data_IF_259569700406
#
_entry.id   IF_259569700406
#
_cell.length_a   1.000
_cell.length_b   1.000
_cell.length_c   1.000
_cell.angle_alpha   90.00
_cell.angle_beta   90.00
_cell.angle_gamma   90.00
#
_symmetry.space_group_name_H-M   'P 1'
#
loop_
_entity.id
_entity.type
_entity.pdbx_description
1 polymer ?
#
# COMPACT_ATOMS: atom_id res chain seq x y z
N UNK A 1 15.11 8.09 17.42
CA UNK A 1 14.92 6.96 17.01
C UNK A 1 14.85 5.59 18.35
N UNK A 2 13.36 5.28 18.37
CA UNK A 2 13.78 4.23 19.37
C UNK A 2 14.01 2.89 19.86
N UNK A 3 15.76 2.91 19.31
CA UNK A 3 16.36 1.69 18.98
C UNK A 3 16.65 1.05 20.08
N UNK A 4 16.56 1.33 21.53
CA UNK A 4 16.47 0.76 22.47
C UNK A 4 15.05 0.12 23.21
N UNK A 5 14.24 0.59 22.70
CA UNK A 5 12.72 0.00 23.01
C UNK A 5 12.47 -0.92 21.91
N UNK A 6 13.41 -0.97 20.96
CA UNK A 6 13.05 -2.40 19.78
C UNK A 6 13.92 -3.43 20.24
N UNK A 7 14.62 -3.21 20.74
CA UNK A 7 15.93 -3.99 21.50
C UNK A 7 14.84 -4.85 22.90
N UNK A 8 14.23 -4.54 23.82
CA UNK A 8 13.35 -5.04 24.64
C UNK A 8 12.21 -5.57 24.05
N UNK A 9 11.84 -5.64 22.93
CA UNK A 9 10.34 -6.57 22.18
C UNK A 9 11.39 -8.13 21.77
N UNK A 10 12.31 -8.65 23.02
CA UNK A 10 12.33 -9.92 22.75
C UNK A 10 11.08 -10.88 22.25
N UNK A 11 10.63 -11.16 21.04
CA UNK A 11 9.33 -11.89 20.90
C UNK A 11 9.45 -12.70 19.94
N UNK A 12 10.72 -13.35 19.84
CA UNK A 12 11.30 -14.24 18.41
C UNK A 12 9.75 -15.55 18.86
N UNK A 13 8.98 -15.33 19.57
CA UNK A 13 7.54 -16.10 19.17
C UNK A 13 7.99 -16.70 17.30
N UNK A 14 7.94 -18.32 17.56
CA UNK A 14 7.54 -18.94 16.16
C UNK A 14 6.07 -18.14 16.18
N UNK A 15 6.55 -16.94 15.13
CA UNK A 15 5.35 -15.59 14.31
C UNK A 15 4.77 -17.42 13.48
N UNK A 16 3.85 -17.88 13.57
CA UNK A 16 3.23 -18.83 12.55
C UNK A 16 2.24 -17.53 12.02
N UNK A 17 3.08 -17.89 10.44
CA UNK A 17 2.61 -16.99 9.21
C UNK A 17 1.99 -17.71 8.57
N UNK A 18 0.28 -17.18 8.47
CA UNK A 18 -0.64 -18.39 7.92
C UNK A 18 -0.50 -17.00 6.92
N UNK A 19 0.14 -17.75 5.42
CA UNK A 19 0.01 -17.19 3.84
C UNK A 19 -1.25 -17.35 3.27
N UNK A 20 -1.84 -16.51 3.38
CA UNK A 20 -3.47 -16.79 2.58
C UNK A 20 -2.85 -16.38 1.41
N UNK A 21 -3.27 -17.38 0.46
CA UNK A 21 -2.89 -17.47 -1.19
C UNK A 21 -4.19 -16.21 -1.88
N UNK A 22 -3.62 -15.24 -2.29
CA UNK A 22 -4.51 -14.55 -2.96
C UNK A 22 -3.99 -14.79 -4.48
N UNK A 23 -5.07 -15.86 -5.15
CA UNK A 23 -4.74 -16.03 -6.58
C UNK A 23 -4.90 -14.49 -7.68
N UNK A 24 -5.77 -13.66 -7.20
CA UNK A 24 -6.09 -12.49 -7.93
C UNK A 24 -5.98 -11.67 -6.88
N UNK A 25 -5.14 -9.79 -7.67
CA UNK A 25 -4.94 -8.52 -6.98
C UNK A 25 -5.64 -7.83 -7.64
N UNK A 26 -5.99 -6.46 -6.95
CA UNK A 26 -6.03 -5.21 -7.14
C UNK A 26 -4.84 -4.78 -6.76
N UNK A 27 -4.33 -3.39 -7.70
CA UNK A 27 -3.25 -3.12 -7.50
C UNK A 27 -3.01 -1.78 -8.29
N UNK A 28 -2.76 -0.40 -7.07
CA UNK A 28 -3.30 1.14 -7.65
C UNK A 28 -2.45 1.67 -6.97
N UNK A 29 -2.10 3.32 -7.57
CA UNK A 29 -1.54 4.15 -6.57
C UNK A 29 -1.75 5.34 -5.67
N UNK A 30 -2.08 5.87 -4.67
CA UNK A 30 -2.34 7.11 -4.82
C UNK A 30 -1.27 8.10 -4.32
N UNK A 31 -1.28 9.51 -4.57
CA UNK A 31 -0.53 10.27 -4.15
C UNK A 31 -1.29 11.20 -3.28
N UNK A 32 -0.24 12.03 -2.54
CA UNK A 32 -0.08 13.03 -1.58
C UNK A 32 1.09 13.93 -1.80
N UNK A 33 1.31 15.01 -0.65
CA UNK A 33 2.48 15.77 -0.22
C UNK A 33 2.92 15.81 0.38
N UNK A 34 3.73 16.31 0.87
CA UNK A 34 4.99 16.20 1.89
C UNK A 34 5.11 17.75 2.24
N UNK A 35 4.72 18.55 2.76
CA UNK A 35 5.59 20.31 3.28
C UNK A 35 4.70 20.98 2.11
N UNK A 36 5.33 20.41 0.67
CA UNK A 36 4.91 21.61 -0.42
C UNK A 36 4.90 20.26 -1.56
N UNK A 37 3.76 20.76 -2.66
CA UNK A 37 3.46 20.10 -3.51
C UNK A 37 3.82 19.19 -4.77
N UNK A 38 5.62 19.80 -4.64
CA UNK A 38 6.28 19.46 -5.64
C UNK A 38 7.10 17.94 -4.81
N UNK A 39 6.93 17.78 -3.23
CA UNK A 39 7.48 16.77 -3.19
C UNK A 39 6.08 15.44 -2.61
N UNK A 40 5.61 14.98 -3.63
CA UNK A 40 4.76 14.13 -3.96
C UNK A 40 5.19 12.41 -3.13
N UNK A 41 4.51 12.65 -2.61
CA UNK A 41 4.84 11.23 -1.47
C UNK A 41 3.38 9.96 -2.09
N UNK A 42 4.28 9.00 -2.92
CA UNK A 42 2.95 8.24 -3.37
C UNK A 42 2.87 7.22 -2.39
N UNK A 43 1.40 6.15 -2.47
CA UNK A 43 1.66 4.72 -1.61
C UNK A 43 1.07 4.21 -2.71
N UNK A 44 1.86 3.18 -2.89
CA UNK A 44 1.49 2.17 -3.50
C UNK A 44 0.95 1.10 -3.15
N UNK A 45 0.07 0.61 -3.22
CA UNK A 45 -1.16 -0.51 -2.53
C UNK A 45 -1.66 -1.93 -3.28
N UNK A 46 -2.08 -2.75 -2.58
CA UNK A 46 -2.42 -3.82 -3.67
C UNK A 46 -3.42 -4.77 -2.49
N UNK A 47 -4.38 -5.08 -2.48
CA UNK A 47 -5.70 -5.42 -1.98
C UNK A 47 -5.77 -6.76 -2.85
N UNK A 48 -6.36 -8.32 -2.56
CA UNK A 48 -6.86 -9.64 -2.55
C UNK A 48 -8.54 -8.79 -3.80
N UNK A 49 -8.34 -9.42 -4.53
CA UNK A 49 -9.70 -9.67 -5.70
C UNK A 49 -10.63 -9.62 -5.34
N UNK A 50 -10.25 -11.45 -4.43
CA UNK A 50 -11.74 -11.76 -3.91
C UNK A 50 -12.37 -10.81 -2.28
N UNK A 51 -11.14 -10.89 -1.45
CA UNK A 51 -11.92 -10.42 -0.15
C UNK A 51 -11.85 -9.22 -0.16
N UNK A 52 -11.03 -8.47 -0.79
CA UNK A 52 -10.66 -7.03 -0.35
C UNK A 52 -10.17 -6.65 0.54
N UNK A 53 -9.15 -7.62 1.40
CA UNK A 53 -8.29 -7.29 2.21
C UNK A 53 -7.30 -7.37 2.18
N UNK A 54 -6.40 -6.02 2.17
CA UNK A 54 -5.18 -5.41 1.88
C UNK A 54 -4.05 -6.25 1.75
N UNK A 55 -3.36 -6.58 0.64
CA UNK A 55 -1.99 -7.61 0.88
C UNK A 55 -0.61 -6.96 1.19
N UNK A 56 -0.56 -5.75 0.48
CA UNK A 56 0.60 -5.04 0.90
C UNK A 56 0.80 -3.49 0.36
N UNK A 57 1.62 -3.03 1.07
CA UNK A 57 1.80 -1.30 0.83
C UNK A 57 2.89 -1.01 0.76
N UNK A 58 3.02 -0.31 0.04
CA UNK A 58 4.88 0.39 0.22
C UNK A 58 4.16 1.98 -0.43
N UNK A 59 5.67 2.86 0.37
CA UNK A 59 5.41 4.05 -0.05
C UNK A 59 6.76 4.67 -0.60
N UNK A 60 6.58 5.57 -1.56
CA UNK A 60 7.66 5.94 -2.73
C UNK A 60 7.42 7.40 -3.89
N UNK A 61 8.36 7.08 -4.48
CA UNK A 61 8.18 7.83 -5.62
C UNK A 61 7.10 7.39 -6.55
N UNK A 62 6.69 7.77 -7.81
CA UNK A 62 5.98 7.27 -8.71
C UNK A 62 6.85 6.83 -9.75
N UNK A 63 7.54 5.99 -9.64
CA UNK A 63 8.38 5.40 -10.64
C UNK A 63 8.10 3.53 -10.34
N UNK A 64 8.86 3.15 -11.45
CA UNK A 64 9.02 1.32 -11.35
C UNK A 64 9.66 0.66 -10.57
N UNK A 65 10.77 1.48 -10.05
CA UNK A 65 11.26 0.47 -8.83
C UNK A 65 10.53 0.46 -7.38
N UNK A 66 9.48 1.22 -7.04
CA UNK A 66 8.77 1.12 -5.81
C UNK A 66 7.46 0.21 -6.59
N UNK A 67 7.12 -0.11 -7.35
CA UNK A 67 6.33 -1.26 -8.32
C UNK A 67 6.86 -2.43 -7.48
N UNK A 68 8.36 -2.64 -8.08
CA UNK A 68 8.84 -3.96 -7.79
C UNK A 68 9.01 -4.20 -6.42
N UNK A 69 9.31 -2.99 -5.78
CA UNK A 69 8.92 -3.26 -4.78
C UNK A 69 8.01 -4.01 -3.96
N UNK A 70 6.71 -3.24 -4.52
CA UNK A 70 5.60 -4.11 -3.70
C UNK A 70 5.36 -5.21 -4.39
N UNK A 71 6.04 -5.14 -5.99
CA UNK A 71 5.75 -7.08 -6.08
C UNK A 71 6.16 -7.71 -5.34
N UNK A 72 7.73 -7.79 -5.05
CA UNK A 72 8.58 -8.49 -3.97
C UNK A 72 7.70 -8.61 -3.28
N UNK A 73 6.91 -7.77 -2.44
CA UNK A 73 6.49 -8.43 -1.14
C UNK A 73 4.65 -9.34 -0.95
N UNK A 74 4.39 -8.96 -3.11
CA UNK A 74 3.73 -9.85 -3.15
C UNK A 74 3.87 -11.10 -3.30
N UNK A 75 5.08 -11.81 -3.93
CA UNK A 75 5.53 -12.95 -4.18
C UNK A 75 4.71 -13.99 -3.25
N UNK A 76 4.85 -13.80 -2.23
CA UNK A 76 4.52 -15.30 -1.13
C UNK A 76 3.15 -15.38 -0.78
N UNK A 77 2.18 -14.62 -1.27
CA UNK A 77 0.78 -14.56 -1.54
C UNK A 77 0.54 -15.73 -2.89
N UNK A 78 1.49 -15.68 -3.94
CA UNK A 78 1.00 -16.29 -5.50
C UNK A 78 0.29 -15.81 -6.06
N UNK A 79 0.11 -15.07 -6.40
CA UNK A 79 -0.77 -13.87 -7.13
C UNK A 79 -0.28 -14.36 -8.64
N UNK A 80 -1.62 -14.97 -9.24
CA UNK A 80 -1.24 -15.17 -10.65
C UNK A 80 -2.12 -14.28 -11.35
N UNK A 81 -2.60 -13.20 -10.93
CA UNK A 81 -3.52 -11.90 -12.35
C UNK A 81 -3.53 -10.87 -11.37
N UNK A 82 -2.94 -10.22 -12.12
CA UNK A 82 -3.47 -8.47 -11.69
C UNK A 82 -4.82 -7.83 -12.34
N UNK A 83 -5.18 -7.10 -11.69
CA UNK A 83 -6.06 -5.88 -12.07
C UNK A 83 -5.23 -4.32 -11.90
N UNK A 84 -5.15 -3.79 -12.73
CA UNK A 84 -4.69 -2.14 -12.47
C UNK A 84 -5.32 -1.07 -13.33
N UNK A 85 -5.18 -0.07 -12.76
CA UNK A 85 -5.12 1.29 -14.31
C UNK A 85 -4.03 1.17 -15.75
N UNK A 86 -4.58 1.93 -16.34
CA UNK A 86 -4.04 2.27 -17.19
C UNK A 86 -2.64 2.77 -17.33
N UNK A 87 -1.79 2.63 -15.88
CA UNK A 87 -0.58 3.33 -15.43
C UNK A 87 0.36 2.09 -16.22
N UNK A 88 1.86 2.80 -17.00
CA UNK A 88 2.84 1.90 -17.50
C UNK A 88 4.03 1.58 -17.05
N UNK A 89 3.54 1.86 -15.40
CA UNK A 89 4.56 0.71 -14.59
C UNK A 89 4.04 -0.81 -14.54
N UNK A 90 3.07 -0.89 -14.84
CA UNK A 90 2.26 -2.14 -14.86
C UNK A 90 2.40 -2.47 -15.93
N UNK A 91 1.91 -2.48 -17.05
CA UNK A 91 2.31 -2.91 -18.61
C UNK A 91 3.99 -3.16 -18.15
N UNK A 92 4.90 -2.31 -18.04
CA UNK A 92 6.13 -2.52 -18.38
C UNK A 92 6.48 -4.09 -17.48
N UNK A 93 6.18 -4.32 -16.29
CA UNK A 93 6.41 -5.12 -15.07
C UNK A 93 5.61 -6.42 -14.87
N UNK A 94 4.43 -6.00 -15.28
CA UNK A 94 3.79 -7.60 -15.58
C UNK A 94 3.58 -8.15 -16.96
N UNK A 95 3.12 -9.19 -17.17
CA UNK A 95 3.20 -10.16 -17.83
C UNK A 95 1.66 -9.62 -18.05
N UNK A 96 1.55 -9.41 -19.72
CA UNK A 96 0.01 -9.94 -20.30
C UNK A 96 -1.11 -10.29 -20.47
N UNK A 97 -0.33 -11.64 -20.14
CA UNK A 97 -1.09 -12.83 -20.47
C UNK A 97 -1.76 -12.88 -18.72
N UNK A 98 -1.62 -12.09 -17.75
CA UNK A 98 -2.01 -12.43 -16.57
C UNK A 98 -2.13 -10.93 -15.80
N UNK A 99 -2.35 -9.74 -17.01
CA UNK A 99 -2.68 -8.88 -16.36
C UNK A 99 -3.49 -7.92 -17.10
N UNK A 100 -4.52 -7.44 -16.75
CA UNK A 100 -6.11 -6.53 -17.17
C UNK A 100 -6.42 -5.09 -16.83
N UNK A 101 -5.91 -4.84 -17.51
CA UNK A 101 -6.32 -3.21 -17.34
C UNK A 101 -7.49 -2.67 -17.58
N UNK A 102 -8.37 -1.95 -16.60
CA UNK A 102 -9.60 -0.86 -16.58
C UNK A 102 -10.01 -0.72 -15.07
N UNK A 103 -10.78 -0.52 -15.45
CA UNK A 103 -11.97 0.03 -13.86
C UNK A 103 -12.92 -0.41 -13.27
N UNK A 104 -13.03 -1.59 -13.97
CA UNK A 104 -13.64 -2.93 -13.93
C UNK A 104 -13.61 -3.58 -12.92
N UNK A 105 -12.28 -3.97 -12.30
CA UNK A 105 -11.67 -4.92 -11.93
C UNK A 105 -11.20 -4.03 -10.19
N UNK A 106 -11.00 -2.59 -9.94
CA UNK A 106 -10.02 -1.96 -9.39
C UNK A 106 -11.20 -0.86 -8.40
N UNK A 107 -12.17 -1.38 -8.03
CA UNK A 107 -13.39 -0.80 -7.04
C UNK A 107 -12.89 -0.95 -5.82
N UNK A 108 -12.33 -2.24 -5.55
CA UNK A 108 -12.33 -2.01 -4.04
C UNK A 108 -11.26 -1.62 -3.29
N UNK A 109 -9.86 -1.51 -4.62
CA UNK A 109 -8.84 -0.73 -3.94
C UNK A 109 -9.10 0.93 -4.37
N UNK A 110 -9.69 1.06 -4.83
CA UNK A 110 -10.86 2.79 -4.99
C UNK A 110 -11.20 2.83 -3.83
N UNK A 111 -12.44 1.96 -3.39
CA UNK A 111 -13.04 2.26 -1.60
C UNK A 111 -11.88 2.37 -0.98
N UNK A 112 -10.51 2.09 -0.98
CA UNK A 112 -9.68 1.40 0.24
C UNK A 112 -8.85 3.33 0.49
N UNK A 113 -8.67 3.64 -0.68
CA UNK A 113 -8.65 4.88 -1.35
C UNK A 113 -9.11 5.79 -0.66
N UNK A 114 -10.80 5.79 -0.80
CA UNK A 114 -11.59 6.62 -0.69
C UNK A 114 -11.58 7.00 1.21
N UNK A 115 -11.81 5.61 1.81
CA UNK A 115 -11.42 5.22 3.08
C UNK A 115 -10.15 6.04 3.80
N UNK A 116 -9.28 5.80 3.58
CA UNK A 116 -8.08 6.25 3.70
C UNK A 116 -8.03 8.12 3.37
N UNK A 117 -8.50 8.77 2.33
CA UNK A 117 -8.76 9.96 2.38
C UNK A 117 -9.74 10.77 3.33
N UNK A 118 -10.74 9.92 3.55
CA UNK A 118 -11.79 10.59 4.52
C UNK A 118 -11.33 10.57 5.91
N UNK A 119 -10.63 9.48 6.39
CA UNK A 119 -10.30 8.84 7.75
C UNK A 119 -8.82 10.03 7.81
N UNK A 120 -8.15 10.02 7.52
CA UNK A 120 -6.95 10.94 7.26
C UNK A 120 -7.12 11.82 6.75
N UNK A 121 -6.96 13.02 7.60
CA UNK A 121 -7.04 14.45 6.81
C UNK A 121 -6.08 14.72 6.28
N UNK A 122 -4.65 14.60 6.20
CA UNK A 122 -2.78 14.60 6.00
C UNK A 122 -3.36 14.15 4.49
N UNK A 123 -4.29 13.26 3.83
CA UNK A 123 -4.53 13.24 2.59
C UNK A 123 -5.55 14.16 1.74
N UNK A 124 -5.85 15.08 2.47
CA UNK A 124 -7.20 15.62 1.58
C UNK A 124 -6.85 16.70 0.84
N UNK A 125 -6.13 17.95 2.34
CA UNK A 125 -5.85 19.22 1.70
C UNK A 125 -5.17 20.07 2.60
N UNK A 126 -4.09 20.47 1.88
CA UNK A 126 -2.51 21.60 2.61
C UNK A 126 -3.11 22.67 3.08
N UNK A 127 -4.10 23.26 3.29
CA UNK A 127 -4.36 24.50 4.66
C UNK A 127 -5.24 23.77 5.81
N UNK A 128 -5.48 22.56 5.69
CA UNK A 128 -6.01 22.20 6.94
C UNK A 128 -4.99 21.28 7.87
N UNK A 129 -4.45 20.26 6.98
CA UNK A 129 -3.36 19.26 7.99
C UNK A 129 -2.57 18.54 7.04
N UNK A 130 -1.25 18.66 6.75
CA UNK A 130 -0.45 18.24 5.55
C UNK A 130 1.00 17.67 6.94
N UNK A 131 1.34 16.50 6.25
CA UNK A 131 2.67 16.15 6.95
C UNK A 131 4.05 17.18 6.49
N UNK A 132 4.82 17.33 8.04
CA UNK A 132 5.80 18.31 7.14
C UNK A 132 7.10 17.52 6.80
N UNK A 133 7.43 16.21 7.17
CA UNK A 133 8.37 15.18 7.02
C UNK A 133 7.75 14.12 6.43
N UNK A 134 8.30 13.37 5.51
CA UNK A 134 8.05 12.01 4.76
C UNK A 134 8.29 10.92 5.72
N UNK A 135 9.02 10.83 6.18
CA UNK A 135 9.01 9.36 7.86
C UNK A 135 7.49 9.98 8.72
N UNK A 136 6.84 10.96 8.92
CA UNK A 136 5.83 10.95 9.72
C UNK A 136 4.74 10.41 8.59
N UNK A 137 4.71 10.86 7.77
CA UNK A 137 3.30 10.74 6.72
C UNK A 137 3.36 8.95 6.77
N UNK A 138 4.66 8.44 6.26
CA UNK A 138 4.19 7.28 6.06
C UNK A 138 4.22 6.33 7.27
N UNK A 139 4.96 6.62 8.73
CA UNK A 139 3.74 6.58 10.28
C UNK A 139 2.71 6.65 9.83
N UNK A 140 2.16 7.74 10.00
CA UNK A 140 0.51 8.10 10.19
C UNK A 140 -0.17 7.03 9.59
N UNK A 141 0.03 6.94 7.86
CA UNK A 141 -0.77 5.88 7.21
C UNK A 141 -0.67 4.29 7.52
N UNK A 142 0.96 4.16 7.83
CA UNK A 142 1.22 2.71 7.79
C UNK A 142 0.37 2.16 9.03
N UNK A 143 0.23 3.07 10.01
CA UNK A 143 0.12 2.82 11.49
C UNK A 143 -1.45 3.04 11.38
N UNK A 144 -2.14 3.54 10.56
CA UNK A 144 -3.46 3.08 10.56
C UNK A 144 -3.83 1.92 9.57
N UNK A 145 -3.37 1.64 8.34
CA UNK A 145 -3.41 0.08 7.82
C UNK A 145 -2.99 -0.83 8.60
N UNK A 146 -1.90 -0.97 9.12
CA UNK A 146 -2.07 -1.62 10.32
C UNK A 146 -2.85 -2.11 11.39
N UNK A 147 -3.65 -1.28 12.37
CA UNK A 147 -4.55 -1.44 13.21
C UNK A 147 -5.94 -1.38 12.02
N UNK A 148 -6.46 -1.35 11.08
CA UNK A 148 -7.72 -0.98 10.91
C UNK A 148 -7.81 -2.06 9.72
N UNK A 149 -7.03 -2.28 9.01
CA UNK A 149 -6.30 -3.55 7.58
C UNK A 149 -6.10 -4.61 7.97
N UNK A 150 -4.74 -4.69 9.43
CA UNK A 150 -4.35 -5.71 9.59
C UNK A 150 -4.44 -6.35 10.79
N UNK A 151 -5.53 -5.49 11.60
CA UNK A 151 -5.68 -5.63 12.70
C UNK A 151 -4.65 -5.69 14.10
N UNK A 152 -3.56 -5.05 13.46
CA UNK A 152 -2.43 -4.89 14.62
C UNK A 152 -2.70 -4.29 15.57
N UNK A 153 -2.91 -5.00 16.86
CA UNK A 153 -2.76 -4.21 18.35
C UNK A 153 -1.26 -3.75 18.50
N UNK A 154 -1.33 -2.11 18.63
CA UNK A 154 0.26 -1.22 18.93
C UNK A 154 0.07 -1.06 20.20
#
# INVERSE_FOLDING_TARGET
>A
MNSELLKTLEHTENIEVDILKAEEAEADEMWSFVGKKENQRWLWHAVDHKTGKVLAYTFGTHEDKVFLELKRLLEPFGIVKFYTDNWGAYERNLNPANHEIGKRNTQKIERKHLTLRTRIKRLARKTICFSKLEKMHDIVIGLFINVYEFGLVI
#
